data_IF_053387627204
#
_entry.id   IF_053387627204
#
_cell.length_a   1.000
_cell.length_b   1.000
_cell.length_c   1.000
_cell.angle_alpha   90.00
_cell.angle_beta   90.00
_cell.angle_gamma   90.00
#
_symmetry.space_group_name_H-M   'P 1'
#
loop_
_entity.id
_entity.type
_entity.pdbx_description
1 polymer ?
#
# COMPACT_ATOMS: atom_id res chain seq x y z
N UNK A 1 -7.58 20.60 41.10
CA UNK A 1 -7.08 19.09 40.55
C UNK A 1 -5.87 18.89 40.35
N UNK A 2 -4.80 17.90 40.93
CA UNK A 2 -3.72 17.31 40.07
C UNK A 2 -4.42 16.78 39.28
N UNK A 3 -3.34 16.96 38.05
CA UNK A 3 -3.42 16.28 36.94
C UNK A 3 -2.10 15.85 36.72
N UNK A 4 -2.38 14.01 37.43
CA UNK A 4 -1.23 13.37 37.36
C UNK A 4 -1.14 12.72 35.73
N UNK A 5 0.25 13.14 35.10
CA UNK A 5 0.30 11.93 33.72
C UNK A 5 1.00 11.07 34.07
N UNK A 6 0.26 10.11 34.39
CA UNK A 6 0.89 8.74 34.11
C UNK A 6 1.45 7.78 32.41
N UNK A 7 1.93 7.59 32.05
CA UNK A 7 2.21 6.83 30.83
C UNK A 7 2.49 5.18 31.27
N UNK A 8 1.60 4.67 30.73
CA UNK A 8 2.08 3.44 31.35
C UNK A 8 2.24 2.53 29.73
N UNK A 9 3.32 1.96 29.42
CA UNK A 9 3.65 1.24 28.56
C UNK A 9 3.62 -0.15 28.69
N UNK A 10 2.47 -0.37 28.01
CA UNK A 10 2.11 -2.25 27.99
C UNK A 10 2.43 -3.00 26.63
N UNK A 11 3.44 -3.59 27.34
CA UNK A 11 3.83 -4.51 25.26
C UNK A 11 2.90 -5.83 25.52
N UNK A 12 2.35 -5.97 24.52
CA UNK A 12 1.74 -7.50 24.25
C UNK A 12 1.83 -7.71 22.52
N UNK A 13 2.65 -8.51 22.06
CA UNK A 13 2.96 -9.43 21.04
C UNK A 13 3.60 -8.10 19.82
N UNK A 14 4.50 -7.53 20.25
CA UNK A 14 4.72 -6.80 19.17
C UNK A 14 4.43 -5.51 19.03
N UNK A 15 2.95 -4.89 19.50
CA UNK A 15 2.92 -3.48 19.27
C UNK A 15 3.31 -2.90 20.52
N UNK A 16 3.64 -1.46 20.39
CA UNK A 16 3.67 -0.50 21.27
C UNK A 16 2.01 0.24 21.38
N UNK A 17 1.50 -0.23 22.24
CA UNK A 17 0.58 0.04 22.70
C UNK A 17 0.69 1.73 23.63
N UNK A 18 0.36 3.01 23.01
CA UNK A 18 0.39 4.05 24.33
C UNK A 18 -1.02 4.39 24.91
N UNK A 19 -1.04 3.60 26.07
CA UNK A 19 -2.17 3.82 27.12
C UNK A 19 -2.03 5.13 27.66
N UNK A 20 -2.58 6.28 27.03
CA UNK A 20 -2.73 7.71 27.92
C UNK A 20 -4.03 7.41 28.82
N UNK A 21 -3.35 6.62 29.92
CA UNK A 21 -4.45 6.66 31.15
C UNK A 21 -4.73 8.22 32.01
N UNK A 22 -5.25 8.80 31.75
CA UNK A 22 -5.66 10.13 31.99
C UNK A 22 -6.55 9.47 33.31
N UNK A 23 -6.27 9.74 34.25
CA UNK A 23 -6.68 9.35 35.55
C UNK A 23 -7.62 10.89 35.70
N UNK A 24 -8.09 11.05 34.87
CA UNK A 24 -9.49 12.20 35.53
C UNK A 24 -10.04 12.06 36.57
N UNK A 25 -9.92 12.52 37.66
CA UNK A 25 -11.13 12.49 38.36
C UNK A 25 -12.25 11.79 38.26
N UNK A 26 -13.60 11.91 39.10
CA UNK A 26 -14.79 11.62 38.35
C UNK A 26 -15.42 12.47 37.52
N UNK A 27 -15.70 11.99 36.41
CA UNK A 27 -16.17 12.18 35.08
C UNK A 27 -17.21 13.65 34.95
N UNK A 28 -17.93 13.40 36.24
CA UNK A 28 -18.71 14.71 36.31
C UNK A 28 -17.76 15.79 36.40
N UNK A 29 -16.75 15.53 36.80
CA UNK A 29 -15.70 16.96 37.19
C UNK A 29 -15.05 17.67 36.12
N UNK A 30 -15.03 17.26 35.53
CA UNK A 30 -14.84 17.27 34.17
C UNK A 30 -15.13 18.15 32.94
N UNK A 31 -14.30 19.05 32.39
CA UNK A 31 -15.18 20.05 31.32
C UNK A 31 -15.40 19.27 30.55
N UNK A 32 -16.66 19.73 29.65
CA UNK A 32 -17.63 19.20 28.41
C UNK A 32 -16.08 19.24 27.06
N UNK A 33 -15.94 20.20 27.45
CA UNK A 33 -14.59 19.98 26.12
C UNK A 33 -13.46 19.09 26.28
N UNK A 34 -13.22 18.70 27.30
CA UNK A 34 -12.21 17.14 27.58
C UNK A 34 -13.10 16.13 27.24
N UNK A 35 -14.56 16.18 27.73
CA UNK A 35 -15.36 14.91 27.84
C UNK A 35 -15.60 14.97 26.04
N UNK A 36 -15.55 15.93 25.03
CA UNK A 36 -15.61 15.57 23.51
C UNK A 36 -14.56 15.28 23.30
N UNK A 37 -13.36 15.75 23.32
CA UNK A 37 -11.85 15.44 23.41
C UNK A 37 -11.81 14.05 23.66
N UNK A 38 -12.30 13.23 24.71
CA UNK A 38 -12.19 11.98 25.27
C UNK A 38 -13.12 11.20 24.27
N UNK A 39 -14.26 11.30 23.81
CA UNK A 39 -15.22 10.77 23.02
C UNK A 39 -14.76 10.38 21.49
N UNK A 40 -13.97 11.49 20.90
CA UNK A 40 -13.71 11.98 19.89
C UNK A 40 -12.44 10.91 19.76
N UNK A 41 -11.41 10.91 20.30
CA UNK A 41 -10.24 9.91 20.63
C UNK A 41 -10.72 8.26 20.92
N UNK A 42 -11.40 8.26 21.82
CA UNK A 42 -11.84 7.06 21.87
C UNK A 42 -12.85 6.39 20.82
N UNK A 43 -13.45 7.23 19.99
CA UNK A 43 -14.14 6.97 18.59
C UNK A 43 -13.15 6.58 17.58
N UNK A 44 -12.05 7.57 17.66
CA UNK A 44 -11.73 7.08 16.37
C UNK A 44 -10.49 5.81 16.76
N UNK A 45 -9.95 5.50 18.19
CA UNK A 45 -9.70 4.37 18.90
C UNK A 45 -10.52 2.96 17.99
N UNK A 46 -11.74 3.03 18.26
CA UNK A 46 -12.45 2.20 18.31
C UNK A 46 -12.41 1.55 16.84
N UNK A 47 -12.71 2.70 15.95
CA UNK A 47 -12.90 2.65 14.33
C UNK A 47 -11.63 2.04 13.86
N UNK A 48 -10.50 2.29 14.14
CA UNK A 48 -9.17 1.61 14.59
C UNK A 48 -8.99 0.40 14.49
N UNK A 49 -9.78 -0.32 15.97
CA UNK A 49 -9.70 -1.51 16.37
C UNK A 49 -10.42 -2.29 15.64
N UNK A 50 -11.68 -1.56 14.95
CA UNK A 50 -12.25 -2.36 14.24
C UNK A 50 -11.84 -3.13 13.01
N UNK A 51 -11.51 -1.74 12.21
CA UNK A 51 -10.58 -2.20 10.80
C UNK A 51 -9.59 -3.14 11.12
N UNK A 52 -8.66 -3.26 12.34
CA UNK A 52 -8.25 -4.62 12.60
C UNK A 52 -8.28 -5.90 12.91
N UNK A 53 -10.12 -5.60 13.08
CA UNK A 53 -10.87 -7.04 13.49
C UNK A 53 -10.83 -7.58 14.84
N UNK A 54 -10.17 -6.38 15.65
CA UNK A 54 -10.28 -6.09 17.13
C UNK A 54 -11.39 -6.03 17.79
N UNK A 55 -12.53 -6.67 17.45
CA UNK A 55 -13.71 -6.33 17.48
C UNK A 55 -14.00 -6.36 19.16
N UNK A 56 -13.70 -7.19 20.20
CA UNK A 56 -13.70 -7.34 21.70
C UNK A 56 -13.16 -5.89 22.44
N UNK A 57 -11.88 -5.56 21.70
CA UNK A 57 -11.53 -4.41 22.09
C UNK A 57 -12.55 -2.90 22.06
N UNK A 58 -12.98 -3.07 21.36
CA UNK A 58 -13.50 -2.06 20.89
C UNK A 58 -15.25 -1.67 21.58
N UNK A 59 -15.46 -3.06 21.99
CA UNK A 59 -16.69 -2.75 23.19
C UNK A 59 -16.54 -2.16 24.80
N UNK A 60 -15.07 -3.18 24.93
CA UNK A 60 -14.70 -2.56 26.03
C UNK A 60 -14.24 -1.24 26.38
N UNK A 61 -14.23 -0.33 25.44
CA UNK A 61 -13.65 1.10 25.17
C UNK A 61 -15.18 1.72 25.71
N UNK A 62 -16.51 1.57 25.41
CA UNK A 62 -17.54 1.59 25.60
C UNK A 62 -18.05 1.67 26.87
N UNK A 63 -17.62 1.92 28.14
CA UNK A 63 -18.13 1.84 29.25
C UNK A 63 -19.41 2.64 29.55
N UNK A 64 -20.63 2.23 29.75
CA UNK A 64 -21.61 2.21 30.39
C UNK A 64 -22.64 2.95 29.24
N UNK A 65 -23.54 2.20 29.04
CA UNK A 65 -25.19 2.43 27.95
C UNK A 65 -25.31 3.83 28.09
N UNK A 66 -25.31 4.82 28.99
CA UNK A 66 -25.88 6.09 28.96
C UNK A 66 -24.71 7.05 28.12
N UNK A 67 -23.79 6.71 27.65
CA UNK A 67 -23.03 7.55 26.83
C UNK A 67 -22.87 7.35 25.58
N UNK A 68 -23.74 5.99 25.23
CA UNK A 68 -23.89 5.80 23.45
C UNK A 68 -25.53 7.13 23.34
N UNK A 69 -26.27 7.21 24.46
CA UNK A 69 -27.75 7.54 23.87
C UNK A 69 -26.94 9.26 24.17
N UNK A 70 -26.15 9.55 24.67
CA UNK A 70 -26.02 11.45 24.48
C UNK A 70 -25.30 11.65 23.82
N UNK A 71 -24.69 10.78 22.73
CA UNK A 71 -23.85 11.04 21.26
C UNK A 71 -24.99 11.30 20.42
N UNK A 72 -26.01 10.21 20.64
CA UNK A 72 -27.30 10.14 19.30
C UNK A 72 -28.19 11.29 19.62
N UNK A 73 -27.93 11.93 20.74
CA UNK A 73 -29.38 13.08 21.28
C UNK A 73 -29.15 14.30 20.73
N UNK A 74 -27.82 14.72 20.27
CA UNK A 74 -27.22 16.08 19.63
C UNK A 74 -26.82 16.20 18.80
N UNK A 75 -27.99 16.97 17.79
CA UNK A 75 -27.68 17.62 15.90
C UNK A 75 -26.42 17.74 15.40
N UNK A 76 -25.29 16.20 15.62
CA UNK A 76 -24.36 16.59 14.75
C UNK A 76 -24.68 16.85 13.31
N UNK A 77 -23.86 17.89 12.87
CA UNK A 77 -23.85 17.99 11.49
C UNK A 77 -23.26 17.09 11.39
N UNK A 78 -23.65 15.68 11.02
CA UNK A 78 -22.83 14.23 10.71
C UNK A 78 -22.71 13.77 9.17
N UNK A 79 -21.94 15.37 8.56
CA UNK A 79 -21.53 15.63 6.66
C UNK A 79 -20.24 14.66 6.68
N UNK A 80 -19.22 14.87 7.82
CA UNK A 80 -17.77 14.93 7.38
C UNK A 80 -17.58 13.62 7.82
N UNK A 81 -18.59 12.80 8.84
CA UNK A 81 -17.51 11.85 9.76
C UNK A 81 -18.46 10.25 8.59
N UNK A 82 -19.30 10.50 7.43
CA UNK A 82 -19.80 9.77 6.88
C UNK A 82 -18.82 9.74 5.61
N UNK A 83 -18.27 10.75 5.20
CA UNK A 83 -17.18 10.87 4.55
C UNK A 83 -15.85 10.29 4.26
N UNK A 84 -15.32 10.34 6.20
CA UNK A 84 -14.52 9.38 6.44
C UNK A 84 -14.63 7.98 6.64
N UNK A 85 -15.91 7.59 6.70
CA UNK A 85 -16.32 6.39 6.61
C UNK A 85 -16.21 5.76 5.06
N UNK A 86 -16.52 6.50 4.31
CA UNK A 86 -16.74 6.20 2.82
C UNK A 86 -15.53 6.00 2.33
N UNK A 87 -14.57 7.29 2.69
CA UNK A 87 -12.88 6.83 2.29
C UNK A 87 -12.42 5.89 3.20
N UNK A 88 -12.66 5.27 4.59
CA UNK A 88 -12.43 3.99 4.63
C UNK A 88 -12.78 2.85 4.35
N UNK A 89 -13.98 2.29 3.01
CA UNK A 89 -13.76 2.00 2.15
C UNK A 89 -12.93 2.38 1.09
N UNK A 90 -11.60 1.62 1.33
CA UNK A 90 -10.89 1.22 0.17
C UNK A 90 -11.61 0.23 -0.66
N UNK A 91 -11.59 0.91 -2.04
CA UNK A 91 -12.31 0.11 -3.26
C UNK A 91 -11.31 -1.34 -2.80
N UNK A 92 -11.88 -2.40 -2.01
CA UNK A 92 -10.98 -3.79 -2.49
C UNK A 92 -10.99 -4.54 -3.56
N UNK A 93 -9.84 -4.73 -3.69
CA UNK A 93 -9.12 -5.63 -4.85
C UNK A 93 -9.96 -6.73 -4.76
N UNK A 94 -10.69 -6.62 -5.30
CA UNK A 94 -11.72 -8.46 -5.50
C UNK A 94 -10.98 -8.79 -6.75
N UNK A 95 -10.70 -10.47 -6.98
CA UNK A 95 -10.22 -10.69 -7.67
C UNK A 95 -11.85 -11.18 -8.83
N UNK A 96 -11.26 -10.52 -10.37
CA UNK A 96 -12.74 -10.54 -11.32
C UNK A 96 -12.70 -12.55 -11.55
N UNK A 97 -14.23 -11.88 -12.30
CA UNK A 97 -14.29 -13.60 -12.60
C UNK A 97 -13.55 -14.46 -13.78
N UNK A 98 -12.90 -13.80 -14.76
CA UNK A 98 -11.89 -13.91 -15.26
C UNK A 98 -10.36 -14.27 -14.62
N UNK A 99 -10.78 -14.45 -13.74
CA UNK A 99 -9.45 -14.27 -13.22
C UNK A 99 -8.54 -15.65 -12.28
N UNK A 100 -7.35 -16.24 -12.21
CA UNK A 100 -7.03 -17.26 -11.39
C UNK A 100 -5.80 -16.58 -10.68
N UNK A 101 -5.76 -17.62 -9.69
CA UNK A 101 -4.26 -17.54 -8.87
C UNK A 101 -3.40 -17.22 -9.50
N UNK A 102 -2.11 -16.21 -9.24
CA UNK A 102 -0.83 -15.90 -9.55
C UNK A 102 -0.31 -17.47 -8.71
N UNK A 103 1.08 -18.30 -8.93
CA UNK A 103 1.53 -19.48 -8.01
C UNK A 103 2.22 -18.85 -7.36
N UNK A 104 2.12 -19.54 -5.87
CA UNK A 104 2.82 -18.94 -4.64
C UNK A 104 3.65 -20.22 -4.34
N UNK A 105 4.82 -19.75 -4.33
CA UNK A 105 6.09 -20.71 -4.00
C UNK A 105 7.00 -20.41 -2.54
N UNK A 106 7.00 -21.42 -0.99
CA UNK A 106 8.00 -20.98 -0.31
C UNK A 106 9.14 -21.28 -0.32
N UNK A 107 9.40 -22.21 -1.48
CA UNK A 107 10.82 -22.15 -1.76
C UNK A 107 10.83 -22.46 -3.49
N UNK A 108 11.41 -22.02 -4.28
CA UNK A 108 11.68 -22.38 -6.04
C UNK A 108 13.22 -22.21 -5.89
N UNK A 109 14.01 -22.97 -6.34
CA UNK A 109 15.12 -23.08 -6.56
C UNK A 109 15.34 -22.16 -7.85
N UNK A 110 16.81 -21.72 -8.15
CA UNK A 110 16.96 -20.86 -9.26
C UNK A 110 16.82 -21.37 -10.58
N UNK A 111 17.21 -22.81 -10.54
CA UNK A 111 16.90 -23.93 -11.75
C UNK A 111 15.55 -23.66 -12.17
N UNK A 112 14.58 -23.87 -11.28
CA UNK A 112 12.80 -23.99 -11.29
C UNK A 112 12.62 -23.21 -11.68
N UNK A 113 12.82 -21.97 -11.21
CA UNK A 113 12.61 -20.32 -11.64
C UNK A 113 12.73 -19.95 -13.29
N UNK A 114 14.12 -20.62 -13.46
CA UNK A 114 14.62 -20.11 -14.91
C UNK A 114 14.26 -21.25 -15.86
N UNK A 115 13.62 -22.65 -15.72
CA UNK A 115 12.46 -23.29 -16.33
C UNK A 115 11.39 -23.54 -16.71
N UNK A 116 10.88 -22.93 -15.33
CA UNK A 116 9.16 -23.10 -15.07
C UNK A 116 8.86 -21.50 -15.18
N UNK A 117 9.31 -20.27 -14.89
CA UNK A 117 9.17 -19.52 -15.27
C UNK A 117 9.51 -18.36 -15.87
N UNK A 118 10.90 -18.35 -16.22
CA UNK A 118 11.76 -17.30 -17.02
C UNK A 118 11.32 -18.15 -18.17
N UNK A 119 11.49 -18.64 -18.94
CA UNK A 119 11.77 -19.31 -20.09
C UNK A 119 10.54 -19.28 -20.45
N UNK A 120 9.27 -19.35 -19.49
CA UNK A 120 8.10 -19.42 -19.88
C UNK A 120 7.16 -18.77 -19.88
N UNK A 121 7.99 -17.11 -19.62
CA UNK A 121 7.27 -16.33 -19.22
C UNK A 121 5.80 -16.19 -18.42
N UNK A 122 6.10 -16.52 -16.96
CA UNK A 122 5.03 -16.79 -16.21
C UNK A 122 5.05 -16.32 -14.77
N UNK A 123 4.09 -15.86 -14.43
CA UNK A 123 4.43 -14.52 -13.05
C UNK A 123 4.50 -15.75 -11.64
N UNK A 124 5.17 -15.71 -10.95
CA UNK A 124 5.13 -16.43 -9.74
C UNK A 124 5.30 -15.27 -8.44
N UNK A 125 4.94 -15.68 -7.61
CA UNK A 125 6.00 -15.41 -6.19
C UNK A 125 5.69 -16.13 -5.28
N UNK A 126 7.21 -15.54 -4.68
CA UNK A 126 7.91 -16.68 -4.00
C UNK A 126 7.79 -15.75 -2.18
N UNK A 127 7.26 -16.62 -1.42
CA UNK A 127 7.18 -15.97 -0.09
C UNK A 127 8.03 -16.14 0.93
N UNK A 128 8.63 -15.11 1.73
CA UNK A 128 9.34 -14.80 1.92
C UNK A 128 11.10 -15.08 1.75
N UNK A 129 11.06 -14.71 0.28
CA UNK A 129 12.41 -15.53 -0.44
C UNK A 129 13.71 -13.66 -0.04
N UNK A 130 13.09 -12.30 0.18
CA UNK A 130 14.10 -11.49 0.92
C UNK A 130 13.67 -11.39 2.27
N UNK A 131 12.52 -12.19 3.72
CA UNK A 131 13.18 -11.87 4.72
C UNK A 131 14.11 -11.84 5.50
N UNK A 132 15.11 -12.28 4.88
CA UNK A 132 16.92 -11.99 5.74
C UNK A 132 17.21 -10.55 5.14
N UNK A 133 16.31 -9.72 4.23
CA UNK A 133 17.25 -8.24 4.44
C UNK A 133 16.71 -7.44 5.18
N UNK A 134 17.89 -6.68 5.19
CA UNK A 134 17.71 -5.85 6.72
C UNK A 134 17.25 -4.89 6.63
N UNK A 135 16.45 -4.25 5.08
CA UNK A 135 15.16 -3.60 4.97
C UNK A 135 14.18 -3.70 5.87
N UNK A 136 14.05 -5.37 5.59
CA UNK A 136 12.86 -5.53 6.36
C UNK A 136 12.78 -4.90 7.89
N UNK A 137 13.16 -5.63 8.62
CA UNK A 137 13.16 -4.94 9.54
C UNK A 137 13.84 -3.18 9.96
N UNK A 138 14.40 -2.73 9.03
CA UNK A 138 14.97 -1.11 9.47
C UNK A 138 13.45 -0.15 8.57
N UNK A 139 13.38 -0.83 7.73
CA UNK A 139 12.56 0.27 6.84
C UNK A 139 10.93 0.77 7.49
N UNK A 140 10.70 1.62 7.95
CA UNK A 140 9.50 2.00 7.89
C UNK A 140 9.53 3.25 7.61
N UNK A 141 8.28 3.91 7.46
CA UNK A 141 7.91 5.12 7.17
C UNK A 141 8.63 6.04 7.96
N UNK A 142 8.55 6.23 9.09
CA UNK A 142 9.75 7.14 10.40
C UNK A 142 10.31 6.90 10.12
N UNK A 143 11.63 6.00 9.68
CA UNK A 143 12.86 5.75 8.86
C UNK A 143 13.49 6.24 8.41
N UNK A 144 12.27 6.00 7.18
CA UNK A 144 12.69 6.60 5.59
C UNK A 144 12.54 8.00 5.82
N UNK A 145 11.44 8.48 6.68
CA UNK A 145 11.11 9.98 6.37
C UNK A 145 12.22 10.62 7.07
N UNK A 146 12.76 10.27 8.29
CA UNK A 146 14.33 10.86 8.90
C UNK A 146 15.56 10.72 8.15
N UNK A 147 15.52 9.88 6.59
CA UNK A 147 16.44 9.65 5.68
C UNK A 147 16.35 10.40 4.89
N UNK A 148 15.13 10.82 4.47
CA UNK A 148 14.54 11.72 2.73
C UNK A 148 14.22 13.41 3.37
N UNK A 149 14.27 13.72 4.68
CA UNK A 149 13.39 14.41 5.02
C UNK A 149 14.05 16.27 4.46
N UNK A 150 15.23 16.35 4.14
CA UNK A 150 15.89 17.12 3.55
C UNK A 150 16.02 17.28 1.91
N UNK A 151 15.77 15.63 1.16
CA UNK A 151 16.14 15.24 -0.19
C UNK A 151 14.46 15.57 -1.15
N UNK A 152 15.06 16.06 -1.86
CA UNK A 152 13.79 16.28 -2.89
C UNK A 152 13.47 14.97 -3.89
N UNK A 153 12.27 14.87 -4.20
CA UNK A 153 11.69 13.67 -4.42
C UNK A 153 10.61 13.97 -5.35
N UNK A 154 10.65 12.97 -6.90
CA UNK A 154 9.49 13.25 -7.44
C UNK A 154 8.41 12.43 -7.25
N UNK A 155 7.25 13.20 -6.96
CA UNK A 155 5.65 12.49 -6.21
C UNK A 155 4.37 12.68 -7.58
N UNK A 156 3.92 11.39 -7.82
CA UNK A 156 2.51 11.15 -7.89
C UNK A 156 1.55 12.14 -7.16
N UNK A 157 0.55 12.90 -7.72
CA UNK A 157 -0.59 13.38 -6.54
C UNK A 157 -1.54 13.22 -8.13
N UNK A 158 -2.70 12.44 -7.60
CA UNK A 158 -3.86 11.95 -8.43
C UNK A 158 -4.02 10.30 -7.81
N UNK A 159 -5.29 10.27 -8.48
CA UNK A 159 -5.35 8.82 -7.97
C UNK A 159 -4.68 7.84 -8.93
N UNK A 160 -4.52 8.11 -9.99
CA UNK A 160 -3.80 7.19 -11.23
C UNK A 160 -3.24 8.22 -12.69
N UNK A 161 -1.92 8.21 -13.03
CA UNK A 161 -1.62 8.84 -13.81
C UNK A 161 -2.03 8.92 -15.32
N UNK A 162 -3.26 8.21 -15.37
CA UNK A 162 -4.45 8.07 -16.70
C UNK A 162 -5.16 9.34 -16.39
N UNK A 163 -5.62 9.71 -15.54
CA UNK A 163 -6.45 10.63 -14.99
C UNK A 163 -6.02 12.12 -15.57
N UNK A 164 -6.86 12.76 -16.01
CA UNK A 164 -6.67 14.62 -16.26
C UNK A 164 -6.49 15.19 -15.09
N UNK A 165 -6.77 15.01 -13.47
CA UNK A 165 -6.44 15.82 -12.51
C UNK A 165 -4.76 15.20 -12.16
N UNK A 166 -4.19 14.48 -12.30
CA UNK A 166 -2.99 13.75 -12.05
C UNK A 166 -1.69 14.85 -12.65
N UNK A 167 -1.01 14.97 -11.77
CA UNK A 167 0.42 15.69 -12.33
C UNK A 167 1.59 14.86 -11.45
N UNK A 168 2.53 14.80 -11.64
CA UNK A 168 3.87 14.91 -10.55
C UNK A 168 4.80 16.03 -10.53
N UNK A 169 4.86 16.82 -8.98
CA UNK A 169 5.15 17.33 -8.46
C UNK A 169 6.68 17.41 -7.65
N UNK A 170 7.42 18.26 -7.66
CA UNK A 170 8.96 17.83 -6.43
C UNK A 170 8.45 18.40 -5.35
N UNK A 171 8.86 17.43 -4.42
CA UNK A 171 8.62 17.74 -3.03
C UNK A 171 9.81 17.52 -1.92
N UNK A 172 9.96 18.14 -1.02
CA UNK A 172 10.53 17.81 0.28
C UNK A 172 10.41 16.24 0.21
N UNK A 173 11.09 15.51 1.03
CA UNK A 173 10.61 14.04 1.11
C UNK A 173 9.89 14.16 2.75
N UNK A 174 10.00 15.29 3.57
CA UNK A 174 9.84 15.71 4.42
C UNK A 174 8.25 15.82 4.49
N UNK A 175 8.04 16.70 3.74
CA UNK A 175 6.52 17.36 2.80
C UNK A 175 6.02 15.94 2.55
N UNK A 176 6.40 15.07 1.56
CA UNK A 176 5.56 14.05 1.11
C UNK A 176 5.50 13.06 2.30
N UNK A 177 6.13 12.68 3.85
CA UNK A 177 5.85 11.98 4.44
C UNK A 177 4.36 12.55 5.59
N UNK A 178 4.60 13.86 5.19
CA UNK A 178 3.29 14.19 6.27
C UNK A 178 2.05 14.52 5.47
N UNK A 179 2.24 14.90 4.10
CA UNK A 179 1.23 15.00 3.61
C UNK A 179 0.65 13.24 3.33
N UNK A 180 1.38 12.31 3.20
CA UNK A 180 0.84 10.61 3.12
C UNK A 180 -0.02 10.56 4.54
N UNK A 181 0.50 11.18 5.99
CA UNK A 181 -0.03 10.77 7.22
C UNK A 181 -1.59 11.62 7.09
N UNK A 182 -1.67 12.74 6.67
CA UNK A 182 -2.59 13.77 6.40
C UNK A 182 -3.81 13.52 5.19
N UNK A 183 -4.58 12.58 5.14
CA UNK A 183 -5.72 12.39 4.04
C UNK A 183 -6.63 13.91 3.23
N UNK A 184 -5.50 14.86 2.87
CA UNK A 184 -5.78 15.80 2.79
C UNK A 184 -6.78 16.25 1.13
N UNK A 185 -5.53 15.48 0.70
CA UNK A 185 -5.47 15.74 -1.28
C UNK A 185 -5.27 14.56 -2.10
N UNK A 186 -6.26 13.49 -1.73
CA UNK A 186 -5.47 12.12 -2.78
C UNK A 186 -4.47 11.77 -2.70
N UNK A 187 -4.16 10.36 -3.00
CA UNK A 187 -3.26 9.60 -2.63
C UNK A 187 -1.83 10.88 -3.43
N UNK A 188 -0.93 10.15 -2.45
CA UNK A 188 0.68 10.43 -3.15
C UNK A 188 1.62 9.31 -3.16
N UNK A 189 1.89 9.46 -4.45
CA UNK A 189 2.82 8.23 -4.47
C UNK A 189 4.60 8.45 -4.95
N UNK A 190 5.31 8.41 -4.43
CA UNK A 190 6.71 8.09 -4.68
C UNK A 190 6.95 6.98 -5.57
N UNK A 191 6.79 7.04 -6.73
CA UNK A 191 6.50 5.65 -7.65
C UNK A 191 7.94 5.80 -9.01
N UNK A 192 8.64 4.40 -8.94
CA UNK A 192 9.75 4.55 -9.52
C UNK A 192 10.48 5.15 -9.82
N UNK A 193 10.99 5.47 -8.19
CA UNK A 193 12.11 6.78 -8.22
C UNK A 193 13.56 6.04 -8.30
N UNK A 194 14.33 6.29 -8.90
CA UNK A 194 16.12 6.05 -8.76
C UNK A 194 16.41 6.31 -7.37
N UNK A 195 15.94 6.02 -6.38
CA UNK A 195 16.45 6.30 -5.02
C UNK A 195 17.70 6.04 -4.58
N UNK A 196 18.37 5.07 -5.26
CA UNK A 196 19.31 4.47 -4.48
C UNK A 196 20.70 5.57 -4.80
N UNK A 197 19.92 6.25 -6.70
CA UNK A 197 21.28 6.28 -6.62
C UNK A 197 21.28 8.07 -6.26
N UNK A 198 20.10 8.50 -5.70
CA UNK A 198 20.32 9.74 -4.67
C UNK A 198 20.66 9.42 -3.15
N UNK A 199 20.75 8.32 -2.83
CA UNK A 199 21.09 7.14 -1.77
C UNK A 199 21.78 6.34 -1.40
N UNK A 200 23.15 6.40 -2.20
CA UNK A 200 23.32 4.98 -2.14
C UNK A 200 24.04 3.87 -0.57
N UNK A 201 23.78 4.59 0.20
CA UNK A 201 23.79 4.13 1.59
C UNK A 201 22.22 3.33 1.98
N UNK A 202 21.44 3.12 1.42
CA UNK A 202 20.82 2.10 1.34
C UNK A 202 20.55 0.95 0.79
N UNK A 203 21.47 0.78 -0.27
CA UNK A 203 21.84 -0.55 -0.67
C UNK A 203 22.40 -1.15 0.06
N UNK A 204 23.05 -0.74 1.44
CA UNK A 204 23.51 -1.56 2.55
C UNK A 204 22.54 -2.40 3.29
N UNK A 205 21.10 -2.11 2.50
CA UNK A 205 19.50 -2.85 3.51
C UNK A 205 19.54 -4.05 3.08
N UNK A 206 19.84 -4.10 1.60
CA UNK A 206 19.46 -5.53 0.57
C UNK A 206 20.01 -6.00 -0.66
N UNK A 207 20.31 -6.72 -1.16
CA UNK A 207 21.26 -7.23 -2.41
C UNK A 207 20.50 -7.30 -3.47
N UNK A 208 21.12 -7.51 -4.80
CA UNK A 208 20.20 -8.17 -5.93
C UNK A 208 19.47 -9.98 -5.29
N UNK A 209 18.49 -9.80 -5.72
CA UNK A 209 17.49 -10.40 -5.10
C UNK A 209 18.40 -12.11 -6.25
N UNK A 210 18.08 -13.65 -5.37
CA UNK A 210 18.43 -14.70 -6.29
C UNK A 210 18.43 -14.79 -7.94
N UNK A 211 17.02 -14.55 -8.50
CA UNK A 211 16.58 -14.73 -9.38
C UNK A 211 17.65 -13.38 -10.44
N UNK A 212 17.93 -13.08 -9.93
CA UNK A 212 18.97 -11.71 -10.79
C UNK A 212 20.40 -11.47 -10.35
N UNK A 213 20.74 -12.04 -9.90
CA UNK A 213 22.01 -11.94 -8.90
C UNK A 213 23.34 -12.02 -9.73
N UNK A 214 22.64 -12.65 -10.71
CA UNK A 214 23.97 -12.47 -11.97
C UNK A 214 24.08 -11.79 -13.19
N UNK A 215 23.06 -11.22 -13.11
CA UNK A 215 22.77 -9.99 -14.38
C UNK A 215 23.35 -8.83 -14.24
N UNK A 216 24.37 -8.32 -14.87
CA UNK A 216 25.44 -6.90 -14.64
C UNK A 216 24.78 -5.89 -14.81
N UNK A 217 23.72 -5.54 -15.50
CA UNK A 217 22.63 -4.33 -15.47
C UNK A 217 21.17 -4.73 -14.94
N UNK A 218 20.79 -4.68 -13.97
CA UNK A 218 19.80 -4.47 -13.06
C UNK A 218 18.94 -2.94 -12.52
N UNK A 219 18.49 -2.35 -13.09
CA UNK A 219 17.92 -1.17 -12.61
C UNK A 219 16.70 -1.34 -10.76
N UNK A 220 17.35 -0.24 -10.16
CA UNK A 220 16.82 -0.44 -9.06
C UNK A 220 15.78 0.66 -8.40
N UNK A 221 14.45 0.45 -9.02
CA UNK A 221 13.43 1.54 -8.23
C UNK A 221 12.84 1.47 -7.27
N UNK A 222 12.77 2.73 -6.44
CA UNK A 222 11.51 2.55 -5.24
C UNK A 222 10.18 2.83 -5.30
N UNK A 223 9.36 2.24 -4.78
CA UNK A 223 8.40 2.78 -4.54
C UNK A 223 7.40 2.74 -2.98
N UNK A 224 7.25 4.33 -2.55
CA UNK A 224 6.92 3.93 -1.75
C UNK A 224 5.29 5.33 -1.42
N UNK A 225 4.29 4.81 -0.63
CA UNK A 225 3.23 5.70 -0.83
C UNK A 225 1.66 5.11 0.31
N UNK A 226 0.93 5.71 0.61
CA UNK A 226 0.20 5.27 1.52
C UNK A 226 -0.55 4.04 1.10
N UNK A 227 -1.44 3.56 1.98
CA UNK A 227 -2.78 2.85 1.01
C UNK A 227 -3.61 3.55 0.31
N UNK A 228 -4.09 2.96 -0.97
CA UNK A 228 -5.03 2.83 -1.67
C UNK A 228 -4.19 3.68 -2.91
N UNK A 229 -2.69 4.22 -3.24
CA UNK A 229 -2.03 4.44 -4.35
C UNK A 229 -2.50 3.04 -5.27
N UNK A 230 -2.82 3.91 -6.19
CA UNK A 230 -2.89 2.50 -7.86
C UNK A 230 -1.39 3.11 -8.92
N UNK A 231 -1.54 1.93 -9.53
CA UNK A 231 -1.06 2.12 -10.54
C UNK A 231 -1.78 1.08 -11.75
N UNK A 232 -2.00 2.13 -12.88
CA UNK A 232 -3.39 1.54 -14.23
C UNK A 232 -2.32 -0.04 -14.55
N UNK A 233 -3.38 0.00 -15.01
CA UNK A 233 -2.50 -1.48 -15.92
C UNK A 233 -1.86 -1.35 -16.97
N UNK A 234 -0.72 -2.04 -16.99
CA UNK A 234 0.56 -1.05 -17.99
C UNK A 234 1.33 -2.46 -18.19
N UNK A 235 2.52 -2.21 -18.98
CA UNK A 235 3.43 -3.07 -19.15
C UNK A 235 4.69 -2.67 -19.55
N UNK A 236 5.98 -3.53 -18.85
CA UNK A 236 7.01 -2.99 -18.96
C UNK A 236 7.98 -3.84 -20.08
N UNK A 237 9.12 -2.99 -20.26
CA UNK A 237 9.99 -3.57 -21.44
C UNK A 237 11.05 -4.53 -21.02
N UNK A 238 11.10 -5.14 -19.94
CA UNK A 238 12.17 -5.74 -18.88
C UNK A 238 11.46 -6.51 -17.77
N UNK A 239 12.33 -7.93 -17.94
CA UNK A 239 12.18 -8.53 -16.63
C UNK A 239 11.97 -8.10 -15.58
N UNK A 240 10.89 -7.88 -14.35
CA UNK A 240 10.91 -7.75 -13.19
C UNK A 240 10.61 -8.51 -11.98
N UNK A 241 11.47 -8.25 -10.63
CA UNK A 241 11.15 -8.87 -9.83
C UNK A 241 11.01 -7.75 -8.68
N UNK A 242 10.00 -7.61 -8.64
CA UNK A 242 8.83 -6.99 -7.37
C UNK A 242 9.12 -7.24 -5.90
N UNK A 243 9.76 -7.08 -5.01
CA UNK A 243 10.14 -7.30 -3.54
C UNK A 243 9.36 -5.89 -3.04
N UNK A 244 8.58 -6.75 -1.83
CA UNK A 244 7.71 -6.01 -1.29
C UNK A 244 8.39 -6.16 -0.07
N UNK A 245 8.79 -4.51 0.78
CA UNK A 245 9.68 -4.67 2.06
C UNK A 245 8.42 -4.44 3.32
N UNK A 246 7.76 -3.69 2.79
CA UNK A 246 6.87 -3.40 3.93
C UNK A 246 5.21 -3.11 3.28
N UNK A 247 4.52 -3.58 3.94
CA UNK A 247 2.75 -3.70 3.89
C UNK A 247 2.52 -4.83 2.58
N UNK A 248 1.27 -4.30 2.15
CA UNK A 248 0.59 -5.35 1.26
C UNK A 248 0.66 -4.13 -0.25
N UNK A 249 0.27 -5.31 -1.32
CA UNK A 249 0.01 -4.78 -2.49
C UNK A 249 -0.68 -6.52 -3.03
N UNK A 250 -2.23 -5.74 -3.82
CA UNK A 250 -2.52 -6.51 -4.74
C UNK A 250 -2.08 -6.21 -6.17
N UNK A 251 -1.76 -7.12 -6.67
CA UNK A 251 -1.59 -6.92 -8.29
C UNK A 251 -2.85 -8.24 -9.29
N UNK A 252 -3.02 -7.37 -9.93
CA UNK A 252 -3.79 -8.24 -11.40
C UNK A 252 -2.93 -8.29 -12.52
N UNK A 253 -2.38 -9.71 -13.16
CA UNK A 253 -1.44 -9.40 -14.50
C UNK A 253 -2.54 -10.00 -15.53
N UNK A 254 -1.97 -9.91 -16.86
CA UNK A 254 -2.73 -10.08 -17.97
C UNK A 254 -1.33 -10.23 -18.87
N UNK A 255 -1.59 -12.03 -19.32
CA UNK A 255 -0.21 -12.14 -20.28
C UNK A 255 -0.48 -11.01 -21.44
N UNK A 256 0.73 -11.44 -21.82
CA UNK A 256 0.90 -10.27 -23.50
C UNK A 256 0.42 -10.53 -24.40
N UNK A 257 0.13 -12.10 -24.82
CA UNK A 257 -1.05 -12.62 -25.29
C UNK A 257 -2.22 -12.17 -25.74
N UNK A 258 -2.80 -11.46 -24.47
CA UNK A 258 -4.00 -10.68 -24.42
C UNK A 258 -3.94 -9.46 -24.54
N UNK A 259 -2.95 -9.08 -25.32
CA UNK A 259 -3.05 -7.47 -24.87
C UNK A 259 -4.05 -6.93 -26.23
N UNK A 260 -4.79 -7.75 -27.12
CA UNK A 260 -5.88 -6.75 -27.76
C UNK A 260 -7.43 -7.06 -27.01
N UNK A 261 -7.10 -8.08 -26.12
CA UNK A 261 -8.24 -7.77 -24.38
C UNK A 261 -8.34 -6.48 -23.84
N UNK A 262 -7.16 -5.87 -23.64
CA UNK A 262 -7.02 -4.84 -22.43
C UNK A 262 -6.77 -3.42 -22.35
N UNK A 263 -7.02 -2.82 -23.98
CA UNK A 263 -7.26 -1.34 -24.97
C UNK A 263 -6.22 -0.82 -24.47
N UNK A 264 -5.17 -0.97 -24.71
CA UNK A 264 -3.92 -0.12 -24.58
C UNK A 264 -4.70 0.92 -25.53
N UNK A 265 -3.86 2.17 -24.68
CA UNK A 265 -4.36 3.61 -26.03
C UNK A 265 -3.22 3.55 -26.59
N UNK A 266 -3.77 3.79 -27.81
CA UNK A 266 -3.17 3.80 -29.18
C UNK A 266 -2.25 4.82 -29.81
N UNK A 267 -1.83 5.85 -29.21
CA UNK A 267 -1.08 6.87 -29.57
C UNK A 267 -0.65 7.31 -28.26
N UNK A 268 0.81 7.75 -28.69
CA UNK A 268 1.49 8.88 -28.02
C UNK A 268 2.53 8.11 -26.71
N UNK A 269 2.80 8.16 -25.86
CA UNK A 269 3.78 8.09 -24.92
C UNK A 269 3.35 6.72 -23.96
N UNK A 270 1.64 6.51 -23.89
CA UNK A 270 0.88 5.67 -22.71
C UNK A 270 0.35 4.07 -23.52
N UNK A 271 1.40 4.33 -24.81
CA UNK A 271 0.92 2.86 -25.83
C UNK A 271 1.12 2.02 -24.68
N UNK A 272 1.81 1.53 -23.79
CA UNK A 272 1.70 0.92 -22.90
C UNK A 272 0.60 0.65 -21.96
N UNK A 273 0.20 1.79 -21.90
CA UNK A 273 -0.85 1.68 -20.76
C UNK A 273 -2.38 1.52 -21.14
N UNK A 274 -3.15 1.00 -20.28
CA UNK A 274 -4.50 0.15 -21.18
C UNK A 274 -5.58 1.67 -20.12
N UNK A 275 -6.48 1.70 -21.12
CA UNK A 275 -8.01 2.37 -20.83
C UNK A 275 -9.03 2.14 -19.85
N UNK A 276 -8.54 0.38 -19.56
CA UNK A 276 -9.42 0.02 -19.00
C UNK A 276 -9.10 0.17 -16.92
N UNK A 277 -10.18 0.44 -16.34
CA UNK A 277 -9.93 0.38 -14.99
C UNK A 277 -10.00 -0.81 -14.41
N UNK A 278 -8.66 -1.38 -14.51
CA UNK A 278 -8.73 -2.63 -14.19
C UNK A 278 -8.88 -3.25 -12.62
N UNK A 279 -9.37 -2.05 -11.64
CA UNK A 279 -9.78 -2.78 -10.67
C UNK A 279 -11.51 -2.70 -10.84
N UNK A 280 -12.22 -2.21 -11.30
CA UNK A 280 -13.71 -2.09 -11.50
C UNK A 280 -13.76 -1.93 -13.36
N UNK A 281 -13.39 -3.11 -14.02
CA UNK A 281 -13.43 -2.94 -15.65
C UNK A 281 -15.08 -2.81 -15.80
N UNK A 282 -15.61 -1.54 -16.74
CA UNK A 282 -16.65 -1.06 -17.31
C UNK A 282 -17.15 -2.12 -18.50
N UNK A 283 -17.48 -3.42 -18.37
CA UNK A 283 -17.65 -4.25 -19.51
C UNK A 283 -18.59 -3.80 -20.69
N UNK A 284 -19.15 -2.87 -20.27
CA UNK A 284 -20.42 -2.51 -21.11
C UNK A 284 -19.44 -1.19 -22.56
N UNK A 285 -17.92 -0.92 -21.56
CA UNK A 285 -17.21 0.27 -22.76
C UNK A 285 -15.83 -0.70 -23.37
N UNK A 286 -15.64 -1.71 -22.61
CA UNK A 286 -14.26 -2.34 -22.77
C UNK A 286 -14.98 -3.97 -22.17
N UNK A 287 -16.23 -4.55 -23.68
CA UNK A 287 -16.50 -6.15 -23.62
C UNK A 287 -15.03 -6.91 -23.56
N UNK A 288 -14.31 -6.88 -24.66
CA UNK A 288 -13.32 -7.70 -24.62
C UNK A 288 -12.47 -8.09 -23.57
N UNK A 289 -12.57 -6.99 -22.71
CA UNK A 289 -11.71 -7.40 -21.22
C UNK A 289 -11.72 -8.61 -20.49
N UNK A 290 -13.20 -8.76 -20.72
CA UNK A 290 -13.92 -10.03 -20.43
C UNK A 290 -13.18 -11.63 -20.53
N UNK A 291 -12.73 -11.34 -21.36
CA UNK A 291 -12.14 -12.27 -22.20
C UNK A 291 -10.58 -12.56 -22.24
N UNK A 292 -9.94 -11.49 -21.35
CA UNK A 292 -8.64 -11.26 -21.01
C UNK A 292 -7.85 -12.62 -19.59
N UNK A 293 -7.58 -13.35 -19.80
CA UNK A 293 -7.27 -14.12 -18.92
C UNK A 293 -6.18 -13.67 -17.47
N UNK A 294 -7.06 -13.00 -16.52
CA UNK A 294 -6.15 -12.31 -15.29
C UNK A 294 -5.58 -13.11 -14.54
N UNK A 295 -4.83 -12.41 -13.79
CA UNK A 295 -3.87 -13.29 -12.45
C UNK A 295 -3.70 -12.72 -11.61
N UNK A 296 -4.53 -13.24 -10.38
CA UNK A 296 -4.53 -12.33 -8.78
C UNK A 296 -3.58 -12.52 -7.93
N UNK A 297 -2.72 -11.79 -7.20
CA UNK A 297 -2.27 -12.17 -6.47
C UNK A 297 -2.02 -11.49 -5.09
N UNK A 298 -1.58 -11.26 -3.88
CA UNK A 298 -1.07 -9.87 -3.23
C UNK A 298 0.39 -10.66 -2.40
N UNK A 299 1.17 -9.48 -2.29
CA UNK A 299 2.44 -9.78 -2.16
C UNK A 299 2.42 -8.88 -0.68
N UNK A 300 3.44 -9.05 0.24
CA UNK A 300 3.19 -9.04 1.95
C UNK A 300 4.88 -9.13 1.95
N UNK A 301 5.04 -8.03 3.22
CA UNK A 301 6.35 -8.35 3.04
C UNK A 301 7.37 -9.05 3.54
N UNK A 302 8.71 -9.20 2.57
CA UNK A 302 9.67 -10.22 2.67
C UNK A 302 9.17 -11.44 1.38
N UNK A 303 8.28 -10.94 0.24
CA UNK A 303 7.91 -11.63 -0.94
C UNK A 303 8.68 -10.73 -1.65
N UNK A 304 8.35 -11.46 -2.78
CA UNK A 304 8.84 -11.37 -4.40
C UNK A 304 7.89 -11.67 -5.21
N UNK A 305 7.71 -11.24 -6.09
CA UNK A 305 6.69 -11.43 -7.48
C UNK A 305 7.50 -11.00 -8.54
N UNK A 306 7.49 -12.20 -9.33
CA UNK A 306 8.19 -12.13 -10.63
C UNK A 306 6.98 -11.94 -11.64
N UNK A 307 7.32 -10.76 -12.50
CA UNK A 307 6.68 -10.03 -13.63
C UNK A 307 7.11 -10.14 -14.79
N UNK A 308 6.84 -11.29 -15.97
CA UNK A 308 7.63 -11.19 -16.69
C UNK A 308 7.88 -10.52 -17.98
N UNK A 309 8.87 -9.85 -18.45
CA UNK A 309 8.53 -9.03 -19.45
C UNK A 309 7.68 -9.13 -20.61
N UNK A 310 6.87 -7.62 -21.01
CA UNK A 310 5.60 -7.99 -21.85
C UNK A 310 4.31 -7.88 -21.18
N UNK A 311 4.00 -8.33 -20.13
CA UNK A 311 2.75 -8.81 -19.14
C UNK A 311 2.24 -7.56 -18.59
N UNK A 312 1.11 -7.55 -18.91
CA UNK A 312 -0.01 -6.24 -18.42
C UNK A 312 0.00 -6.42 -16.71
N UNK A 313 0.56 -5.36 -16.45
CA UNK A 313 0.26 -5.29 -14.41
C UNK A 313 -0.48 -4.34 -13.82
N UNK A 314 -1.52 -4.67 -13.50
CA UNK A 314 -1.89 -3.30 -12.32
C UNK A 314 -1.95 -3.89 -11.09
N UNK A 315 -1.13 -2.43 -10.12
CA UNK A 315 -0.96 -2.56 -8.80
C UNK A 315 -2.03 -1.42 -8.16
N UNK A 316 -1.97 -1.96 -6.99
CA UNK A 316 -3.21 -1.47 -5.51
C UNK A 316 -2.62 -1.85 -4.12
N UNK A 317 -1.94 -0.76 -3.86
CA UNK A 317 -1.58 -0.47 -2.14
C UNK A 317 -2.96 -0.47 -1.22
N UNK A 318 -2.74 -2.11 -0.80
CA UNK A 318 -3.97 -2.57 0.49
C UNK A 318 -3.61 -2.28 1.53
N UNK A 319 -2.38 -1.60 1.84
CA UNK A 319 -1.81 -0.97 3.38
C UNK A 319 -0.43 -0.04 2.61
N UNK A 320 0.02 1.47 3.92
CA UNK A 320 0.96 1.73 3.39
C UNK A 320 2.36 0.89 3.20
N UNK A 321 2.75 1.17 1.99
CA UNK A 321 3.88 -0.06 1.47
C UNK A 321 5.05 0.83 0.80
N UNK A 322 6.34 0.11 0.85
CA UNK A 322 7.21 0.70 0.68
C UNK A 322 7.96 -1.40 -0.20
N UNK A 323 8.40 -0.95 -1.45
CA UNK A 323 8.46 -1.97 -2.06
C UNK A 323 10.02 -1.53 -2.86
N UNK A 324 10.97 -2.45 -3.87
CA UNK A 324 11.85 -2.27 -4.74
C UNK A 324 11.33 -3.06 -5.50
N UNK A 325 11.47 -2.64 -6.95
CA UNK A 325 11.48 -3.43 -8.49
C UNK A 325 13.07 -3.38 -8.74
N UNK A 326 13.51 -4.51 -9.44
CA UNK A 326 14.73 -4.88 -9.87
C UNK A 326 14.15 -5.34 -11.24
N UNK A 327 15.25 -4.36 -12.33
CA UNK A 327 14.58 -4.81 -13.54
C UNK A 327 15.69 -5.35 -14.51
N UNK A 328 15.93 -6.43 -15.30
CA UNK A 328 16.94 -7.06 -15.96
C UNK A 328 16.66 -7.86 -16.91
N UNK A 329 17.34 -7.89 -17.79
CA UNK A 329 17.71 -8.41 -18.84
C UNK A 329 17.73 -10.35 -18.45
N UNK A 330 17.49 -11.23 -18.95
CA UNK A 330 17.43 -12.57 -19.20
C UNK A 330 18.69 -13.24 -20.04
#
# INVERSE_FOLDING_TARGET
LCINFGLVVIYVENVVLFHLIVCLGHFSEVDDCWRLLFAAVSLVKSVRLSVASQHLVSFLCYGEPSFALYILSKPFKCVSFLNILNSCVSQQAIPLQNSTSIPVFNELSKWDFVDQFLTRSKPAIIKGLISHWPAIEKWSFGYLHRILARRVVPVEQGSKYTDSSWSQTLMTGSEFFRKCTLLERGPLYLAQHRLFDQIPQLCDDFCLPLYCDHCDEVDRNCWIGPGGTISPLHTDPRENLFCQISGRKFFRLVPSVDTENVYAFKDGITTNTSQVDALNPNLDEYPDFARAQCWDGVVEGGDVLFIPKGWWHFVSSLSNSISISFWFDA
#
